data_IF_049583374851
#
_entry.id   IF_049583374851
#
_cell.length_a   1.000
_cell.length_b   1.000
_cell.length_c   1.000
_cell.angle_alpha   90.00
_cell.angle_beta   90.00
_cell.angle_gamma   90.00
#
_symmetry.space_group_name_H-M   'P 1'
#
loop_
_entity.id
_entity.type
_entity.pdbx_description
1 polymer ?
#
# COMPACT_ATOMS: atom_id res chain seq x y z
N UNK A 1 5.36 -2.25 5.91
CA UNK A 1 6.45 -1.37 5.11
C UNK A 1 6.85 -2.06 4.04
N UNK A 2 6.43 -0.99 3.35
CA UNK A 2 6.90 -1.51 1.34
C UNK A 2 8.11 -1.32 1.25
N UNK A 3 9.19 -1.15 1.58
CA UNK A 3 10.19 -1.13 1.43
C UNK A 3 10.33 0.56 0.92
N UNK A 4 9.66 1.17 0.61
CA UNK A 4 9.36 2.71 0.04
C UNK A 4 9.72 3.63 1.24
N UNK A 5 10.01 4.86 1.03
CA UNK A 5 10.63 5.92 2.28
C UNK A 5 9.51 6.26 3.08
N UNK A 6 8.21 6.45 2.37
CA UNK A 6 7.30 6.76 3.30
C UNK A 6 6.51 5.95 4.72
N UNK A 7 6.65 4.44 4.28
CA UNK A 7 6.68 3.19 5.16
C UNK A 7 7.82 3.74 6.12
N UNK A 8 8.93 3.92 5.51
CA UNK A 8 9.72 3.71 6.62
C UNK A 8 10.09 5.01 7.07
N UNK A 9 9.48 6.38 7.27
CA UNK A 9 9.82 7.38 7.76
C UNK A 9 8.47 6.97 8.91
N UNK A 10 7.25 6.45 8.44
CA UNK A 10 6.24 6.03 9.55
C UNK A 10 6.65 5.68 10.49
N UNK A 11 7.27 4.41 10.17
CA UNK A 11 7.71 3.54 11.42
C UNK A 11 8.59 4.34 12.23
N UNK A 12 9.83 5.13 11.72
CA UNK A 12 10.43 5.68 12.33
C UNK A 12 9.72 6.93 13.58
N UNK A 13 8.75 7.60 13.22
CA UNK A 13 7.98 8.70 13.70
C UNK A 13 7.44 7.96 14.84
N UNK A 14 6.71 7.07 14.86
CA UNK A 14 5.68 6.01 15.39
C UNK A 14 7.32 5.36 16.39
N UNK A 15 8.27 5.48 16.29
CA UNK A 15 9.14 4.98 17.03
C UNK A 15 9.54 5.73 18.10
N UNK A 16 10.39 7.04 17.65
CA UNK A 16 10.51 8.43 18.24
C UNK A 16 9.29 8.94 19.10
N UNK A 17 7.59 8.67 18.81
CA UNK A 17 6.41 8.59 19.72
C UNK A 17 6.58 7.96 20.55
N UNK A 18 7.39 6.93 20.84
CA UNK A 18 7.50 6.28 22.24
C UNK A 18 6.35 4.95 21.74
N UNK A 19 6.06 4.34 20.55
CA UNK A 19 5.22 3.45 20.12
C UNK A 19 6.24 2.58 20.85
N UNK A 20 5.75 1.23 21.36
CA UNK A 20 6.29 -0.44 20.33
C UNK A 20 6.08 -0.31 19.06
N UNK A 21 6.86 -0.65 18.16
CA UNK A 21 6.52 -0.65 16.27
C UNK A 21 7.30 -1.64 16.55
N UNK A 22 6.44 -2.47 15.15
CA UNK A 22 6.51 -3.94 14.76
C UNK A 22 6.96 -3.32 13.32
N UNK A 23 7.56 -4.12 12.16
CA UNK A 23 7.99 -3.81 11.07
C UNK A 23 6.88 -5.07 10.50
N UNK A 24 6.05 -4.82 9.33
CA UNK A 24 5.56 -5.47 8.74
C UNK A 24 5.30 -5.44 7.29
N UNK A 25 5.84 -6.64 6.14
CA UNK A 25 6.10 -6.42 4.98
C UNK A 25 5.23 -7.35 4.08
N UNK A 26 3.94 -6.94 3.53
CA UNK A 26 2.83 -8.00 2.99
C UNK A 26 3.37 -8.23 2.01
N UNK A 27 3.80 -9.71 1.66
CA UNK A 27 4.19 -10.47 0.62
C UNK A 27 2.84 -10.52 -0.56
N UNK A 28 2.80 -10.40 -1.49
CA UNK A 28 1.20 -10.04 -2.13
C UNK A 28 1.53 -10.86 -3.75
N UNK A 29 2.73 -10.62 -3.77
CA UNK A 29 2.85 -11.40 -5.45
C UNK A 29 2.93 -13.28 -5.67
N UNK A 30 2.09 -13.31 -6.72
CA UNK A 30 2.09 -14.85 -6.82
C UNK A 30 3.71 -15.91 -6.69
N UNK A 31 3.38 -16.90 -6.56
CA UNK A 31 4.50 -17.94 -6.52
C UNK A 31 4.45 -18.67 -8.41
N UNK A 32 6.11 -18.74 -8.71
CA UNK A 32 6.69 -18.81 -9.83
C UNK A 32 6.68 -17.96 -11.04
N UNK A 33 6.47 -16.44 -10.47
CA UNK A 33 7.34 -15.50 -11.40
C UNK A 33 8.55 -15.06 -10.53
N UNK A 34 9.07 -16.04 -10.64
CA UNK A 34 10.81 -16.42 -10.99
C UNK A 34 11.55 -15.31 -11.51
N UNK A 35 12.64 -14.06 -11.65
CA UNK A 35 13.19 -13.68 -12.72
C UNK A 35 12.49 -13.53 -14.14
N UNK A 36 11.57 -12.54 -13.81
CA UNK A 36 11.53 -11.44 -14.73
C UNK A 36 12.40 -10.37 -14.57
N UNK A 37 13.57 -10.41 -15.43
CA UNK A 37 14.31 -9.88 -15.16
C UNK A 37 13.92 -7.93 -15.05
N UNK A 38 12.86 -7.86 -15.58
CA UNK A 38 12.37 -6.40 -14.98
C UNK A 38 11.58 -6.72 -13.82
N UNK A 39 12.06 -6.13 -12.82
CA UNK A 39 10.94 -6.63 -11.77
C UNK A 39 9.87 -5.88 -11.60
N UNK A 40 8.99 -6.57 -11.43
CA UNK A 40 7.59 -6.34 -10.55
C UNK A 40 7.52 -4.73 -9.79
N UNK A 41 6.72 -3.81 -10.23
CA UNK A 41 6.92 -2.36 -10.56
C UNK A 41 7.21 -1.67 -8.97
N UNK A 42 8.19 -1.04 -8.72
CA UNK A 42 9.04 -0.82 -7.79
C UNK A 42 8.90 -0.99 -6.33
N UNK A 43 7.41 -1.87 -5.36
CA UNK A 43 7.32 -2.04 -4.58
C UNK A 43 7.45 -3.48 -3.73
N UNK A 44 7.62 -4.40 -5.47
CA UNK A 44 7.14 -5.92 -4.66
C UNK A 44 8.10 -6.68 -5.35
N UNK A 45 9.34 -7.25 -4.08
CA UNK A 45 10.48 -7.79 -4.94
C UNK A 45 10.84 -8.08 -3.61
N UNK A 46 11.93 -9.38 -4.41
CA UNK A 46 13.20 -9.54 -2.75
C UNK A 46 13.73 -7.99 -2.27
N UNK A 47 14.16 -7.42 -3.24
CA UNK A 47 14.75 -6.15 -2.70
C UNK A 47 14.30 -4.77 -1.80
N UNK A 48 12.59 -5.11 -2.08
CA UNK A 48 11.81 -4.49 -1.40
C UNK A 48 11.62 -4.93 0.16
N UNK A 49 11.57 -6.56 0.07
CA UNK A 49 11.77 -7.02 1.63
C UNK A 49 13.46 -7.20 2.26
N UNK A 50 14.43 -6.68 1.78
CA UNK A 50 15.37 -6.41 2.16
C UNK A 50 15.84 -4.76 2.39
N UNK A 51 14.72 -3.90 1.67
CA UNK A 51 15.50 -2.51 2.63
C UNK A 51 14.37 -2.28 3.35
N UNK A 52 13.22 -3.28 3.55
CA UNK A 52 12.58 -2.92 4.61
C UNK A 52 12.92 -3.56 5.82
N UNK A 53 13.96 -4.61 5.72
CA UNK A 53 14.24 -5.39 6.74
C UNK A 53 15.94 -4.12 7.78
N UNK A 54 16.63 -3.59 6.69
CA UNK A 54 17.69 -3.04 6.44
C UNK A 54 17.23 -1.41 7.30
N UNK A 55 16.14 -1.23 6.95
CA UNK A 55 15.42 -0.40 7.68
C UNK A 55 15.09 -0.36 8.95
N UNK A 56 14.24 -1.52 8.93
CA UNK A 56 13.62 -2.05 11.06
C UNK A 56 15.33 -2.31 11.37
N UNK A 57 16.37 -3.12 10.94
CA UNK A 57 17.34 -3.24 11.98
C UNK A 57 17.84 -1.76 12.20
N UNK A 58 18.03 -0.60 11.62
CA UNK A 58 18.43 0.38 11.76
C UNK A 58 17.53 1.20 12.87
N UNK A 59 16.61 1.02 12.51
CA UNK A 59 15.52 1.90 13.84
C UNK A 59 15.34 0.83 15.20
N UNK A 60 15.85 -0.34 15.27
CA UNK A 60 16.42 -1.37 16.25
C UNK A 60 14.77 -1.81 16.32
N UNK A 61 13.69 -2.03 15.53
CA UNK A 61 12.32 -2.63 15.78
C UNK A 61 12.48 -4.15 14.77
N UNK A 62 11.66 -4.67 15.64
CA UNK A 62 11.03 -6.35 15.16
C UNK A 62 10.93 -6.08 13.20
N UNK A 63 10.91 -7.19 12.80
CA UNK A 63 10.41 -7.03 10.98
C UNK A 63 10.33 -8.56 10.51
N UNK A 64 8.76 -8.63 10.08
CA UNK A 64 7.84 -9.45 9.94
C UNK A 64 7.51 -10.11 8.15
N UNK A 65 7.99 -10.68 7.75
CA UNK A 65 6.73 -10.94 6.21
C UNK A 65 5.81 -11.84 6.29
N UNK A 66 4.24 -11.38 6.08
CA UNK A 66 3.42 -12.11 6.63
C UNK A 66 2.85 -12.28 4.75
N UNK A 67 2.23 -13.78 4.93
CA UNK A 67 1.59 -13.87 3.40
C UNK A 67 0.55 -13.45 3.46
N UNK A 68 0.20 -12.81 2.11
CA UNK A 68 -1.57 -11.80 2.07
C UNK A 68 -1.66 -12.54 0.67
N UNK A 69 -0.72 -13.41 -0.19
CA UNK A 69 -0.79 -14.06 -1.39
C UNK A 69 -2.62 -14.25 -1.90
N UNK A 70 -3.17 -15.14 -1.27
CA UNK A 70 -3.87 -15.58 -1.60
C UNK A 70 -5.17 -14.73 -1.48
N UNK A 71 -5.13 -14.33 -0.27
CA UNK A 71 -5.80 -12.92 -0.19
C UNK A 71 -6.07 -11.52 -1.05
N UNK A 72 -4.94 -11.40 -1.66
CA UNK A 72 -4.45 -10.26 -3.14
C UNK A 72 -5.06 -10.92 -3.97
N UNK A 73 -4.63 -12.27 -4.35
CA UNK A 73 -5.32 -12.69 -5.38
C UNK A 73 -6.96 -12.81 -5.85
N UNK A 74 -7.20 -13.20 -4.48
CA UNK A 74 -8.73 -12.96 -4.63
C UNK A 74 -9.75 -12.00 -4.50
N UNK A 75 -8.82 -11.20 -3.68
CA UNK A 75 -9.45 -9.53 -3.71
C UNK A 75 -9.19 -8.53 -4.58
N UNK A 76 -8.46 -8.72 -5.11
CA UNK A 76 -7.43 -7.36 -6.15
C UNK A 76 -7.22 -8.08 -7.48
N UNK A 77 -6.52 -8.67 -7.70
CA UNK A 77 -6.50 -9.31 -8.89
C UNK A 77 -7.90 -10.01 -9.76
N UNK A 78 -8.52 -10.88 -9.00
CA UNK A 78 -9.80 -11.21 -9.38
C UNK A 78 -10.89 -10.41 -9.84
N UNK A 79 -11.37 -9.25 -8.87
CA UNK A 79 -11.83 -7.56 -8.79
C UNK A 79 -11.38 -7.37 -10.72
N UNK A 80 -10.16 -6.85 -10.45
CA UNK A 80 -9.43 -6.45 -11.53
C UNK A 80 -9.26 -6.87 -12.93
N UNK A 81 -9.46 -8.19 -12.92
CA UNK A 81 -9.80 -8.88 -14.05
C UNK A 81 -11.30 -9.41 -14.89
N UNK A 82 -12.06 -9.45 -13.74
CA UNK A 82 -13.43 -9.39 -13.48
C UNK A 82 -14.08 -8.19 -14.09
N UNK A 83 -13.52 -6.68 -13.70
CA UNK A 83 -14.40 -5.42 -14.17
C UNK A 83 -14.29 -5.10 -15.40
N UNK A 84 -13.09 -5.41 -15.67
CA UNK A 84 -12.33 -5.19 -17.71
C UNK A 84 -12.83 -6.45 -18.34
N UNK A 85 -13.64 -7.42 -17.97
CA UNK A 85 -14.11 -8.35 -18.49
C UNK A 85 -15.78 -8.05 -18.81
N UNK A 86 -15.89 -7.34 -17.98
CA UNK A 86 -17.39 -6.19 -17.68
C UNK A 86 -17.35 -5.17 -18.48
N UNK A 87 -16.32 -4.79 -19.33
CA UNK A 87 -15.98 -3.31 -19.97
C UNK A 87 -15.85 -2.58 -18.94
N UNK A 88 -15.68 -2.02 -17.40
CA UNK A 88 -15.37 -1.26 -16.95
C UNK A 88 -14.08 -0.94 -16.15
N UNK A 89 -13.60 0.23 -15.98
CA UNK A 89 -11.70 0.37 -15.42
C UNK A 89 -12.01 0.12 -14.02
N UNK A 90 -11.24 -1.18 -13.68
CA UNK A 90 -11.43 -0.86 -11.93
C UNK A 90 -9.84 -0.28 -11.10
N UNK A 91 -10.07 0.24 -9.85
CA UNK A 91 -9.32 0.50 -9.63
C UNK A 91 -8.64 -0.39 -8.55
N UNK A 92 -7.19 -1.08 -8.39
CA UNK A 92 -7.12 -2.28 -7.40
C UNK A 92 -6.71 -1.12 -6.38
N UNK A 93 -6.23 -0.74 -6.26
CA UNK A 93 -5.52 0.42 -5.30
C UNK A 93 -6.50 0.27 -4.21
N UNK A 94 -7.41 0.50 -4.52
CA UNK A 94 -8.72 1.04 -3.71
C UNK A 94 -9.35 -0.37 -2.89
N UNK A 95 -9.52 -1.49 -3.96
CA UNK A 95 -9.24 -2.96 -3.46
C UNK A 95 -8.32 -3.50 -2.43
N UNK A 96 -7.04 -3.18 -3.04
CA UNK A 96 -5.70 -3.77 -1.73
C UNK A 96 -6.03 -2.49 -0.32
N UNK A 97 -6.45 -1.45 -0.86
CA UNK A 97 -6.57 -0.84 0.87
C UNK A 97 -7.53 -2.11 1.71
N UNK A 98 -9.18 -1.42 1.05
CA UNK A 98 -10.31 -2.11 1.69
C UNK A 98 -9.69 -3.93 2.12
N UNK A 99 -9.61 -4.18 1.15
CA UNK A 99 -9.25 -5.92 1.83
C UNK A 99 -7.86 -6.51 2.06
N UNK A 100 -7.21 -5.62 1.96
CA UNK A 100 -6.00 -6.36 2.25
C UNK A 100 -5.24 -5.17 3.46
N UNK A 101 -5.07 -4.16 3.14
CA UNK A 101 -4.48 -3.49 4.32
C UNK A 101 -5.43 -3.15 5.66
N UNK A 102 -6.28 -3.03 4.80
CA UNK A 102 -7.12 -2.34 6.06
C UNK A 102 -8.26 -3.08 7.28
N UNK A 103 -8.39 -4.43 6.17
CA UNK A 103 -9.11 -5.78 6.67
C UNK A 103 -7.85 -6.63 6.91
N UNK A 104 -7.30 -7.49 5.89
CA UNK A 104 -6.82 -8.34 6.32
C UNK A 104 -5.69 -8.39 7.03
N UNK A 105 -5.00 -7.41 7.03
CA UNK A 105 -3.56 -6.87 7.93
C UNK A 105 -3.90 -6.19 9.22
N UNK A 106 -4.87 -5.87 9.40
CA UNK A 106 -5.69 -5.22 10.72
C UNK A 106 -6.35 -6.27 11.89
N UNK A 107 -7.18 -7.31 10.90
CA UNK A 107 -7.59 -8.11 11.77
C UNK A 107 -6.22 -9.61 11.88
N UNK A 108 -5.13 -9.37 11.11
CA UNK A 108 -3.91 -10.30 11.61
C UNK A 108 -3.31 -9.47 12.81
N UNK A 109 -2.98 -8.16 13.03
CA UNK A 109 -2.77 -7.69 14.05
C UNK A 109 -3.46 -7.65 14.96
N UNK A 110 -4.35 -7.56 15.14
CA UNK A 110 -6.07 -7.60 16.67
C UNK A 110 -5.61 -9.53 17.17
N UNK A 111 -5.13 -9.75 15.93
CA UNK A 111 -5.43 -11.30 16.35
C UNK A 111 -3.79 -11.85 17.03
N UNK A 112 -2.53 -10.64 16.72
CA UNK A 112 -1.69 -10.85 17.43
C UNK A 112 -1.25 -9.79 18.70
N UNK A 113 -2.50 -9.30 19.31
CA UNK A 113 -2.42 -8.28 20.40
C UNK A 113 -2.05 -6.85 19.84
N UNK A 114 -2.10 -6.49 18.67
CA UNK A 114 -1.61 -4.97 18.47
C UNK A 114 -2.78 -4.22 18.58
N UNK A 115 -2.76 -2.81 19.09
CA UNK A 115 -3.57 -2.29 19.18
C UNK A 115 -4.28 -1.02 17.90
N UNK A 116 -3.15 -0.93 16.92
CA UNK A 116 -3.21 -0.36 15.59
C UNK A 116 -2.13 -0.69 14.70
N UNK A 117 -2.81 -0.25 13.56
CA UNK A 117 -2.00 -0.72 12.30
C UNK A 117 -1.67 0.92 11.19
N UNK A 118 -0.43 1.15 10.96
CA UNK A 118 0.04 2.09 10.75
C UNK A 118 0.61 1.94 9.23
N UNK A 119 0.73 2.94 8.43
CA UNK A 119 1.02 2.58 7.05
C UNK A 119 1.64 4.64 6.58
N UNK A 120 2.35 3.95 5.68
CA UNK A 120 3.23 5.30 4.83
C UNK A 120 2.30 6.36 4.20
N UNK A 121 0.34 6.19 4.02
CA UNK A 121 -0.13 6.76 3.37
C UNK A 121 -0.52 8.43 3.42
N UNK A 122 -0.47 9.24 2.59
CA UNK A 122 -0.40 10.74 3.15
C UNK A 122 -1.50 10.86 2.78
N UNK A 123 -2.31 11.11 4.02
CA UNK A 123 -3.66 11.06 4.65
C UNK A 123 -3.85 11.15 6.22
N UNK A 124 -4.78 12.03 6.75
CA UNK A 124 -4.70 12.06 8.24
C UNK A 124 -6.31 11.39 8.89
N UNK A 125 -5.79 11.41 10.19
CA UNK A 125 -7.50 11.04 10.66
C UNK A 125 -7.52 11.93 11.86
N UNK A 126 -8.61 12.50 11.87
CA UNK A 126 -8.96 13.23 12.95
C UNK A 126 -9.96 12.87 13.62
N UNK A 127 -10.30 13.80 14.72
CA UNK A 127 -11.48 13.38 16.03
C UNK A 127 -12.24 14.82 15.76
N UNK A 128 -13.56 14.34 15.16
CA UNK A 128 -14.75 15.27 15.06
C UNK A 128 -15.05 15.59 16.79
N UNK A 129 -14.65 16.91 17.20
CA UNK A 129 -15.17 16.86 18.38
C UNK A 129 -16.96 17.26 18.74
N UNK A 130 -17.67 17.86 17.64
CA UNK A 130 -18.75 17.85 17.92
C UNK A 130 -19.84 16.59 17.75
N UNK A 131 -19.03 16.00 17.11
CA UNK A 131 -19.81 14.33 16.71
C UNK A 131 -19.31 12.94 17.05
N UNK A 132 -18.21 13.26 18.10
CA UNK A 132 -17.52 12.01 18.33
C UNK A 132 -16.32 11.12 17.32
N UNK A 133 -16.67 11.62 16.19
CA UNK A 133 -16.51 10.39 14.87
C UNK A 133 -15.11 10.73 14.69
N UNK A 134 -14.29 9.63 14.45
CA UNK A 134 -13.33 9.80 13.30
C UNK A 134 -13.48 10.20 12.08
N UNK A 135 -12.80 11.13 11.28
CA UNK A 135 -12.70 11.41 10.15
C UNK A 135 -11.10 11.16 9.40
N UNK A 136 -11.53 10.74 7.78
CA UNK A 136 -10.52 10.72 7.16
C UNK A 136 -10.55 11.99 6.43
N UNK A 137 -9.29 12.83 6.62
CA UNK A 137 -9.32 13.89 5.92
C UNK A 137 -7.93 13.73 4.61
N UNK A 138 -7.89 15.14 4.13
CA UNK A 138 -6.86 15.02 3.27
C UNK A 138 -5.61 15.17 3.80
N UNK A 139 -4.55 14.84 3.40
CA UNK A 139 -2.81 14.74 3.75
C UNK A 139 -2.88 16.41 3.28
N UNK A 140 -1.27 16.92 4.13
CA UNK A 140 -1.31 18.31 4.08
C UNK A 140 -0.64 18.73 2.92
N UNK A 141 0.08 17.46 2.07
CA UNK A 141 0.74 17.54 0.71
C UNK A 141 -0.47 17.38 -0.48
N UNK A 142 -0.99 18.44 -0.94
CA UNK A 142 -2.27 18.32 -2.03
C UNK A 142 -1.94 17.65 -2.88
N UNK A 143 -0.57 17.64 -3.81
CA UNK A 143 -0.05 17.00 -4.66
C UNK A 143 0.29 15.52 -4.38
N UNK A 144 0.17 14.88 -2.99
CA UNK A 144 0.30 13.40 -2.61
C UNK A 144 -0.69 13.28 -1.49
N UNK A 145 -1.75 13.94 -1.73
CA UNK A 145 -3.12 12.79 -0.92
C UNK A 145 -3.58 12.01 -1.22
N UNK A 146 -3.74 11.09 -0.53
CA UNK A 146 -3.78 9.63 -0.95
C UNK A 146 -5.55 9.35 -0.03
N UNK A 147 -6.30 10.22 0.14
CA UNK A 147 -7.59 10.33 0.95
C UNK A 147 -8.29 9.13 -0.03
N UNK A 148 -8.12 9.63 -1.78
CA UNK A 148 -8.83 9.27 -1.97
C UNK A 148 -8.82 7.85 -2.03
N UNK A 149 -7.57 7.18 -2.14
CA UNK A 149 -7.30 5.80 -2.12
C UNK A 149 -8.21 5.04 -0.82
N UNK A 150 -9.04 5.61 0.18
CA UNK A 150 -8.97 5.43 1.24
C UNK A 150 -10.25 5.73 1.67
N UNK A 151 -10.88 6.06 0.66
CA UNK A 151 -12.81 6.32 1.17
C UNK A 151 -13.36 4.95 1.82
N UNK A 152 -13.05 3.99 1.16
CA UNK A 152 -13.68 2.59 1.77
C UNK A 152 -13.54 2.11 3.05
N UNK A 153 -12.64 2.72 4.38
CA UNK A 153 -12.42 2.80 5.37
C UNK A 153 -13.68 3.06 6.40
N UNK A 154 -13.96 2.01 7.28
CA UNK A 154 -14.80 2.26 8.45
C UNK A 154 -14.31 2.83 9.80
N UNK A 155 -15.59 3.58 10.51
CA UNK A 155 -14.85 3.82 11.93
C UNK A 155 -14.29 2.61 12.44
N UNK A 156 -14.15 1.45 12.35
CA UNK A 156 -13.56 0.61 13.66
C UNK A 156 -12.19 0.70 12.77
N UNK A 157 -11.71 0.73 11.53
CA UNK A 157 -10.93 0.68 10.78
C UNK A 157 -10.08 2.11 11.15
N UNK A 158 -10.80 3.16 11.11
CA UNK A 158 -10.25 4.44 11.39
C UNK A 158 -9.47 4.37 12.97
N UNK A 159 -10.32 3.97 13.95
CA UNK A 159 -9.85 3.81 15.17
C UNK A 159 -9.01 3.32 15.41
N UNK A 160 -8.73 2.03 14.98
CA UNK A 160 -7.10 1.22 14.65
C UNK A 160 -5.84 1.49 13.78
N UNK A 161 -6.22 2.86 13.12
CA UNK A 161 -5.00 3.14 12.06
C UNK A 161 -4.43 4.45 12.42
N UNK A 162 -3.30 4.50 11.88
CA UNK A 162 -2.01 5.82 12.17
C UNK A 162 -2.03 6.08 10.59
N UNK A 163 -1.32 7.36 9.87
CA UNK A 163 -1.42 8.00 9.49
C UNK A 163 0.01 8.48 9.96
N UNK A 164 1.01 8.61 10.47
CA UNK A 164 2.36 9.46 10.99
C UNK A 164 2.65 10.37 10.23
N UNK A 165 2.99 10.04 8.75
CA UNK A 165 3.10 11.34 7.60
C UNK A 165 2.24 12.00 7.18
N UNK A 166 1.08 11.90 7.63
CA UNK A 166 -0.07 12.59 7.23
C UNK A 166 -0.13 14.12 7.20
N UNK A 167 0.55 14.57 7.90
CA UNK A 167 1.30 15.86 8.57
C UNK A 167 2.20 16.51 8.00
N UNK A 168 2.97 15.80 6.83
CA UNK A 168 3.93 16.22 6.09
C UNK A 168 4.13 16.51 4.36
N UNK A 169 4.65 17.29 4.26
CA UNK A 169 4.84 17.62 2.72
C UNK A 169 5.81 16.19 2.31
N UNK A 170 5.95 15.71 1.14
CA UNK A 170 6.60 14.81 0.31
C UNK A 170 8.26 14.79 0.50
N UNK A 171 8.52 16.42 0.72
CA UNK A 171 9.80 16.96 0.60
C UNK A 171 10.10 17.39 2.07
N UNK A 172 9.45 17.12 3.40
CA UNK A 172 9.78 17.24 4.32
C UNK A 172 9.96 15.45 4.82
N UNK A 173 8.99 14.69 4.45
CA UNK A 173 9.54 13.53 4.46
C UNK A 173 10.74 12.54 4.09
N UNK A 174 11.24 13.07 2.74
CA UNK A 174 12.25 12.97 2.68
C UNK A 174 13.27 13.60 3.12
N UNK A 175 13.42 14.91 3.74
CA UNK A 175 14.21 15.22 4.52
C UNK A 175 14.24 14.57 6.11
N UNK A 176 13.13 14.46 6.35
CA UNK A 176 13.60 13.43 7.84
C UNK A 176 14.33 12.01 7.40
N UNK A 177 13.99 11.46 6.50
CA UNK A 177 14.51 10.14 6.05
C UNK A 177 15.60 10.84 5.82
N UNK A 178 16.30 11.31 5.36
CA UNK A 178 17.67 11.49 4.76
C UNK A 178 18.26 12.17 6.37
N UNK A 179 17.97 12.75 7.47
CA UNK A 179 18.23 13.03 8.32
C UNK A 179 18.66 11.83 9.63
N UNK A 180 17.75 10.80 9.71
CA UNK A 180 17.44 9.74 10.00
C UNK A 180 18.52 9.07 9.59
N UNK A 181 19.03 9.09 8.35
CA UNK A 181 20.07 8.63 7.59
C UNK A 181 19.17 6.67 7.06
N UNK A 182 17.80 7.00 7.07
CA UNK A 182 17.48 5.80 6.73
C UNK A 182 17.81 5.46 4.86
N UNK A 183 18.12 3.86 4.70
CA UNK A 183 18.67 3.27 3.58
C UNK A 183 17.86 3.84 2.39
N UNK A 184 16.70 4.37 2.64
CA UNK A 184 16.02 4.16 1.52
C UNK A 184 14.97 5.63 0.87
N UNK A 185 15.87 6.64 1.65
CA UNK A 185 15.20 8.05 1.65
C UNK A 185 15.50 8.83 0.14
N UNK A 186 16.38 8.39 -0.60
CA UNK A 186 16.61 8.87 -1.75
C UNK A 186 15.47 7.83 -3.02
N UNK A 187 15.33 6.78 -2.22
CA UNK A 187 14.45 5.29 -3.65
C UNK A 187 13.30 6.45 -4.11
N UNK A 188 12.88 6.11 -5.31
CA UNK A 188 11.77 6.53 -5.76
C UNK A 188 10.65 5.85 -5.49
N UNK A 189 9.93 6.59 -6.42
CA UNK A 189 7.96 6.49 -4.94
C UNK A 189 8.08 5.05 -6.44
N UNK A 190 7.13 4.09 -6.00
CA UNK A 190 6.36 2.87 -7.29
C UNK A 190 5.29 3.65 -7.41
N UNK A 191 5.70 3.63 -8.96
CA UNK A 191 4.20 4.02 -10.10
C UNK A 191 4.16 2.71 -10.51
N UNK A 192 2.55 2.81 -11.07
CA UNK A 192 1.58 1.56 -11.83
C UNK A 192 1.38 0.51 -10.81
N UNK A 193 0.54 -0.27 -11.80
CA UNK A 193 0.04 -1.46 -10.20
C UNK A 193 1.08 -2.47 -9.95
N UNK A 194 1.26 -2.61 -8.55
CA UNK A 194 2.20 -3.58 -8.27
C UNK A 194 2.14 -4.84 -8.71
N UNK A 195 0.81 -5.51 -9.33
CA UNK A 195 0.95 -7.14 -10.22
C UNK A 195 1.06 -6.96 -11.09
N UNK A 196 1.00 -6.17 -12.04
CA UNK A 196 1.41 -6.05 -13.72
C UNK A 196 2.65 -5.66 -13.95
N UNK A 197 3.35 -6.82 -14.82
CA UNK A 197 4.76 -6.58 -15.07
C UNK A 197 4.52 -5.21 -16.13
N UNK A 198 5.74 -4.97 -16.24
CA UNK A 198 6.58 -3.86 -17.43
C UNK A 198 5.15 -3.14 -18.15
N UNK A 199 3.99 -2.90 -16.83
CA UNK A 199 2.97 -2.16 -17.63
C UNK A 199 2.22 -2.37 -18.63
N UNK A 200 2.51 -3.83 -18.78
CA UNK A 200 1.66 -4.46 -19.60
C UNK A 200 0.19 -4.73 -19.40
N UNK A 201 -0.34 -4.04 -19.28
CA UNK A 201 -1.88 -4.21 -18.66
C UNK A 201 -2.62 -5.30 -19.86
N UNK A 202 -2.34 -5.20 -21.08
CA UNK A 202 -3.41 -5.84 -22.38
C UNK A 202 -2.64 -7.01 -21.94
N UNK A 203 -1.68 -7.36 -21.97
CA UNK A 203 -1.02 -8.96 -21.94
C UNK A 203 -1.36 -9.37 -20.21
N UNK A 204 -1.51 -9.38 -19.54
CA UNK A 204 -1.76 -9.09 -18.09
C UNK A 204 -3.05 -9.51 -18.22
N UNK A 205 -4.01 -8.91 -18.87
CA UNK A 205 -5.59 -9.08 -18.55
C UNK A 205 -5.83 -10.51 -20.28
N UNK A 206 -5.17 -10.22 -21.17
CA UNK A 206 -5.18 -11.23 -22.29
C UNK A 206 -5.04 -12.69 -21.92
N UNK A 207 -4.03 -13.22 -20.63
CA UNK A 207 -3.90 -14.31 -19.97
C UNK A 207 -5.23 -14.85 -19.36
N UNK A 208 -5.83 -14.09 -18.67
CA UNK A 208 -6.84 -14.11 -18.25
C UNK A 208 -8.58 -14.13 -18.52
N UNK A 209 -8.60 -13.17 -19.32
CA UNK A 209 -10.09 -12.70 -19.99
C UNK A 209 -10.07 -12.91 -21.64
N UNK A 210 -9.11 -13.81 -22.34
CA UNK A 210 -8.98 -13.73 -23.44
C UNK A 210 -10.51 -13.20 -24.76
N UNK A 211 -11.58 -13.43 -24.31
CA UNK A 211 -12.50 -13.65 -24.75
C UNK A 211 -13.04 -12.10 -24.25
N UNK A 212 -12.67 -10.98 -23.45
CA UNK A 212 -12.68 -9.56 -23.28
C UNK A 212 -12.10 -9.39 -24.72
N UNK A 213 -10.79 -9.79 -25.34
CA UNK A 213 -10.21 -9.17 -26.68
C UNK A 213 -10.78 -9.21 -27.92
N UNK A 214 -11.89 -9.02 -27.76
CA UNK A 214 -12.69 -9.24 -29.50
C UNK A 214 -12.95 -7.38 -29.79
N UNK A 215 -12.12 -7.55 -31.19
CA UNK A 215 -12.47 -6.24 -32.04
C UNK A 215 -14.13 -5.76 -32.08
N UNK A 216 -13.96 -4.96 -31.74
CA UNK A 216 -15.18 -4.13 -32.38
C UNK A 216 -14.95 -3.36 -33.20
N UNK A 217 -16.48 -2.50 -33.68
CA UNK A 217 -16.30 -1.53 -34.36
C UNK A 217 -16.38 -0.36 -33.79
N UNK A 218 -15.24 0.77 -33.61
CA UNK A 218 -15.46 2.76 -33.43
C UNK A 218 -16.41 2.69 -33.96
N UNK A 219 -17.85 3.51 -33.64
CA UNK A 219 -18.28 4.00 -33.87
C UNK A 219 -18.22 5.49 -33.57
N UNK A 220 -19.11 6.61 -34.41
CA UNK A 220 -19.10 7.81 -34.46
C UNK A 220 -20.30 8.01 -33.70
N UNK A 221 -20.97 9.17 -33.51
CA UNK A 221 -22.29 9.41 -32.66
C UNK A 221 -23.55 9.44 -33.93
#
# INVERSE_FOLDING_TARGET
>A
MSGGVDSSLAAALLKDDGYDVVGITMQIWPRGHGTYQGGFGGCCGTDAIEDARKVAYRLGIPHYVLNFRDLFARTVIADFYQEYGRGRTPNPCVRCNQYVKFDGLLKKARGLGFDFIATGHHARIESNEITGRITLTKGLDAQKDQSYFLYTLTQEQLEHTLFPIGNFTKKEVRAMARERKLPVADRPESQDICFVPDNNYAEFLKDRIPQAFQPGPMLDE
#
